data_IF_109997753519
#
_entry.id   IF_109997753519
#
_cell.length_a   1.000
_cell.length_b   1.000
_cell.length_c   1.000
_cell.angle_alpha   90.00
_cell.angle_beta   90.00
_cell.angle_gamma   90.00
#
_symmetry.space_group_name_H-M   'P 1'
#
loop_
_entity.id
_entity.type
_entity.pdbx_description
1 polymer ?
#
# COMPACT_ATOMS: atom_id res chain seq x y z
N UNK A 1 -36.71 -15.30 35.83
CA UNK A 1 -35.46 -15.04 35.65
C UNK A 1 -34.68 -14.41 36.56
N UNK A 2 -33.86 -14.63 37.46
CA UNK A 2 -33.32 -13.30 38.41
C UNK A 2 -32.66 -12.50 37.83
N UNK A 3 -33.32 -10.97 37.92
CA UNK A 3 -32.58 -9.99 38.04
C UNK A 3 -30.90 -9.50 37.58
N UNK A 4 -30.72 -10.37 38.59
CA UNK A 4 -28.57 -10.61 38.75
C UNK A 4 -28.47 -11.30 37.32
N UNK A 5 -28.98 -12.71 36.84
CA UNK A 5 -28.38 -12.98 35.93
C UNK A 5 -28.60 -12.94 34.39
N UNK A 6 -29.93 -11.69 34.59
CA UNK A 6 -30.28 -11.22 33.08
C UNK A 6 -29.27 -10.29 33.20
N UNK A 7 -28.91 -8.88 34.08
CA UNK A 7 -28.00 -8.04 34.01
C UNK A 7 -26.56 -8.99 33.41
N UNK A 8 -25.90 -10.00 34.13
CA UNK A 8 -24.53 -10.72 33.89
C UNK A 8 -24.61 -11.22 32.34
N UNK A 9 -25.72 -11.61 31.56
CA UNK A 9 -25.72 -11.93 30.17
C UNK A 9 -25.72 -10.21 29.39
N UNK A 10 -26.50 -9.56 30.05
CA UNK A 10 -26.61 -8.28 29.19
C UNK A 10 -25.45 -7.37 29.03
N UNK A 11 -24.78 -7.57 29.70
CA UNK A 11 -23.20 -7.19 29.91
C UNK A 11 -22.24 -7.45 29.08
N UNK A 12 -22.37 -8.99 29.28
CA UNK A 12 -21.75 -10.04 28.39
C UNK A 12 -21.50 -9.64 26.68
N UNK A 13 -23.02 -9.42 26.52
CA UNK A 13 -23.77 -9.32 25.16
C UNK A 13 -23.37 -8.15 25.08
N UNK A 14 -23.43 -7.07 25.21
CA UNK A 14 -22.97 -5.47 25.38
C UNK A 14 -21.40 -5.57 25.20
N UNK A 15 -20.74 -6.40 26.09
CA UNK A 15 -19.24 -6.37 25.74
C UNK A 15 -18.00 -6.88 24.82
N UNK A 16 -18.78 -8.15 24.00
CA UNK A 16 -18.97 -9.00 22.75
C UNK A 16 -19.11 -8.13 21.94
N UNK A 17 -20.23 -7.00 21.68
CA UNK A 17 -21.11 -6.23 20.89
C UNK A 17 -19.83 -5.43 20.71
N UNK A 18 -19.13 -4.59 21.74
CA UNK A 18 -18.36 -3.37 21.53
C UNK A 18 -17.00 -4.02 21.18
N UNK A 19 -16.44 -5.03 21.42
CA UNK A 19 -15.20 -5.71 20.81
C UNK A 19 -15.33 -6.17 18.75
N UNK A 20 -16.48 -6.60 19.45
CA UNK A 20 -16.82 -7.30 17.57
C UNK A 20 -16.88 -5.38 16.56
N UNK A 21 -17.24 -4.54 17.35
CA UNK A 21 -17.71 -3.47 16.55
C UNK A 21 -16.15 -2.65 16.62
N UNK A 22 -15.74 -2.52 16.89
CA UNK A 22 -14.07 -1.78 17.42
C UNK A 22 -12.81 -2.87 16.43
N UNK A 23 -13.43 -4.05 16.46
CA UNK A 23 -12.38 -4.71 15.63
C UNK A 23 -12.91 -4.40 14.11
N UNK A 24 -14.14 -4.80 14.02
CA UNK A 24 -14.51 -4.31 12.61
C UNK A 24 -14.54 -2.76 11.95
N UNK A 25 -14.25 -1.58 12.54
CA UNK A 25 -13.95 -0.61 12.73
C UNK A 25 -12.78 -0.25 11.90
N UNK A 26 -11.52 -0.58 13.12
CA UNK A 26 -9.84 -0.69 12.58
C UNK A 26 -10.11 -1.33 11.48
N UNK A 27 -10.45 -2.38 11.59
CA UNK A 27 -10.01 -3.51 10.11
C UNK A 27 -10.65 -3.04 8.91
N UNK A 28 -11.84 -2.00 8.68
CA UNK A 28 -12.56 -1.41 7.73
C UNK A 28 -11.27 -0.02 7.33
N UNK A 29 -10.74 0.65 8.72
CA UNK A 29 -10.39 1.65 8.45
C UNK A 29 -8.92 1.37 7.65
N UNK A 30 -8.06 0.64 8.44
CA UNK A 30 -6.64 -0.35 7.70
C UNK A 30 -7.24 -0.56 6.18
N UNK A 31 -8.07 -1.19 6.52
CA UNK A 31 -7.85 -1.48 4.93
C UNK A 31 -8.34 -0.38 4.02
N UNK A 32 -9.27 0.46 4.24
CA UNK A 32 -9.77 1.43 3.33
C UNK A 32 -8.55 2.88 3.21
N UNK A 33 -7.71 2.41 3.97
CA UNK A 33 -6.50 3.11 4.06
C UNK A 33 -5.27 2.97 2.92
N UNK A 34 -5.21 1.94 2.58
CA UNK A 34 -4.21 0.89 2.06
C UNK A 34 -4.38 0.32 0.09
N UNK A 35 -6.43 0.35 0.41
CA UNK A 35 -7.08 -0.69 -0.55
C UNK A 35 -7.02 0.57 -2.06
N UNK A 36 -6.80 0.79 -3.15
CA UNK A 36 -7.41 0.91 -4.08
C UNK A 36 -9.08 1.09 -4.27
N UNK A 37 -9.20 2.11 -4.31
CA UNK A 37 -10.92 2.32 -4.65
C UNK A 37 -10.98 2.70 -6.02
N UNK A 38 -12.16 2.53 -6.73
CA UNK A 38 -12.20 2.67 -8.61
C UNK A 38 -11.97 3.90 -8.72
N UNK A 39 -11.60 5.27 -8.00
CA UNK A 39 -11.26 6.42 -8.59
C UNK A 39 -10.05 6.10 -8.40
N UNK A 40 -8.91 5.66 -7.57
CA UNK A 40 -7.68 5.34 -7.03
C UNK A 40 -7.08 4.44 -8.26
N UNK A 41 -7.87 3.48 -8.75
CA UNK A 41 -7.40 2.36 -9.65
C UNK A 41 -7.57 3.02 -11.08
N UNK A 42 -8.17 4.13 -11.49
CA UNK A 42 -8.10 5.18 -12.74
C UNK A 42 -6.74 5.83 -12.81
N UNK A 43 -6.57 6.96 -11.38
CA UNK A 43 -5.02 7.79 -11.30
C UNK A 43 -4.04 6.35 -11.77
N UNK A 44 -4.01 5.47 -11.32
CA UNK A 44 -2.81 4.30 -11.15
C UNK A 44 -2.35 4.14 -12.43
N UNK A 45 -4.03 3.84 -12.91
CA UNK A 45 -3.93 3.10 -14.38
C UNK A 45 -3.04 4.25 -15.52
N UNK A 46 -3.08 5.96 -15.25
CA UNK A 46 -2.79 7.19 -15.49
C UNK A 46 -1.56 7.04 -15.37
N UNK A 47 -0.86 6.87 -13.91
CA UNK A 47 0.57 7.13 -13.46
C UNK A 47 1.20 5.54 -13.97
N UNK A 48 0.49 4.55 -14.43
CA UNK A 48 0.85 3.30 -15.11
C UNK A 48 1.80 3.46 -16.34
N UNK A 49 0.40 3.65 -17.21
CA UNK A 49 0.96 4.03 -18.66
C UNK A 49 2.14 5.66 -18.73
N UNK A 50 2.14 6.51 -17.56
CA UNK A 50 3.43 7.19 -17.53
C UNK A 50 4.33 6.48 -17.15
N UNK A 51 4.89 5.78 -15.95
CA UNK A 51 6.06 4.44 -16.11
C UNK A 51 6.20 3.99 -16.95
N UNK A 52 5.66 3.35 -17.84
CA UNK A 52 5.60 2.41 -19.09
C UNK A 52 6.54 3.32 -20.30
N UNK A 53 5.73 4.58 -20.43
CA UNK A 53 6.43 5.49 -21.43
C UNK A 53 7.70 6.64 -20.63
N UNK A 54 8.04 6.00 -18.98
CA UNK A 54 9.19 6.91 -18.76
C UNK A 54 10.77 6.15 -18.91
N UNK A 55 11.24 7.22 -19.36
CA UNK A 55 13.04 6.65 -19.86
C UNK A 55 13.67 5.72 -18.88
N UNK A 56 13.17 6.34 -17.28
CA UNK A 56 14.13 5.12 -16.10
C UNK A 56 13.35 4.09 -16.46
N UNK A 57 12.39 4.19 -16.45
CA UNK A 57 11.27 2.35 -16.85
C UNK A 57 12.07 1.39 -17.84
N UNK A 58 12.21 2.39 -18.98
CA UNK A 58 13.14 1.86 -20.01
C UNK A 58 14.31 1.24 -19.99
N UNK A 59 15.17 2.24 -19.52
CA UNK A 59 16.17 1.73 -19.18
C UNK A 59 16.60 0.56 -18.10
N UNK A 60 15.44 0.43 -17.28
CA UNK A 60 15.72 -0.66 -16.36
C UNK A 60 14.96 -2.14 -17.04
N UNK A 61 13.50 -1.56 -17.46
CA UNK A 61 13.80 -2.94 -18.60
C UNK A 61 14.39 -3.43 -20.07
N UNK A 62 15.16 -2.53 -19.92
CA UNK A 62 16.42 -3.19 -20.69
C UNK A 62 17.18 -4.21 -20.51
N UNK A 63 17.78 -3.63 -18.84
CA UNK A 63 18.32 -4.55 -18.25
C UNK A 63 18.13 -5.61 -17.43
N UNK A 64 16.96 -5.48 -16.98
CA UNK A 64 16.63 -6.80 -15.90
C UNK A 64 15.00 -7.24 -16.07
N UNK A 65 15.08 -8.16 -16.06
CA UNK A 65 13.77 -8.63 -16.72
C UNK A 65 12.61 -8.25 -15.41
N UNK A 66 11.51 -7.84 -16.03
CA UNK A 66 10.10 -7.10 -15.34
C UNK A 66 9.44 -8.37 -15.44
N UNK A 67 8.78 -8.93 -13.81
CA UNK A 67 7.81 -9.55 -13.61
C UNK A 67 6.31 -9.03 -13.49
N UNK A 68 6.91 -8.06 -12.87
CA UNK A 68 4.94 -7.47 -12.26
C UNK A 68 4.81 -5.86 -11.98
N UNK A 69 4.15 -5.57 -12.29
CA UNK A 69 3.88 -4.07 -12.08
C UNK A 69 2.64 -4.17 -10.92
N UNK A 70 2.88 -3.65 -9.71
CA UNK A 70 1.93 -3.27 -8.55
C UNK A 70 1.73 -1.77 -8.64
N UNK A 71 0.47 -1.31 -8.81
CA UNK A 71 -0.36 -0.51 -8.39
C UNK A 71 -0.55 -0.25 -6.33
N UNK A 72 -0.18 0.65 -5.93
CA UNK A 72 0.12 0.91 -4.58
C UNK A 72 -0.57 2.07 -4.04
N UNK A 73 -1.96 2.38 -3.15
CA UNK A 73 -1.88 3.75 -2.24
C UNK A 73 -1.74 3.25 -0.84
N UNK A 74 -1.21 4.06 -0.19
CA UNK A 74 -0.53 4.27 0.99
C UNK A 74 -0.93 5.74 1.57
N UNK A 75 -2.36 5.97 2.88
CA UNK A 75 -3.31 6.77 2.95
C UNK A 75 -2.79 6.85 4.64
N UNK A 76 -1.45 5.88 4.99
CA UNK A 76 -1.89 5.93 6.77
C UNK A 76 -0.89 6.98 6.92
N UNK A 77 -1.06 7.51 8.29
CA UNK A 77 -0.62 8.74 8.99
C UNK A 77 -0.12 9.94 8.02
N UNK A 78 -1.06 10.24 7.28
CA UNK A 78 -1.13 11.14 6.53
C UNK A 78 -1.72 12.87 6.62
N UNK A 79 -1.13 13.97 6.36
CA UNK A 79 -1.33 15.15 6.49
C UNK A 79 -2.83 15.05 5.91
N UNK A 80 -2.54 14.46 4.56
CA UNK A 80 -3.59 15.05 3.74
C UNK A 80 -4.26 13.77 2.21
N UNK A 81 -4.87 13.01 2.97
CA UNK A 81 -5.42 11.65 2.53
C UNK A 81 -5.87 11.57 0.73
N UNK A 82 -6.22 12.99 0.35
CA UNK A 82 -6.48 13.15 -0.87
C UNK A 82 -5.23 13.31 -2.00
N UNK A 83 -3.73 13.77 -1.75
CA UNK A 83 -3.05 14.20 -2.11
C UNK A 83 -2.07 12.63 -3.30
N UNK A 84 -1.67 13.16 -4.54
CA UNK A 84 -1.41 12.08 -5.23
C UNK A 84 -0.34 11.62 -4.93
N UNK A 85 0.58 12.37 -4.30
CA UNK A 85 2.16 11.59 -3.51
C UNK A 85 1.56 10.31 -2.42
N UNK A 86 0.62 10.16 -2.31
CA UNK A 86 0.11 8.27 -1.43
C UNK A 86 -0.16 7.35 -2.97
N UNK A 87 -0.01 7.47 -3.93
CA UNK A 87 -0.13 6.82 -5.05
C UNK A 87 1.52 5.90 -5.31
N UNK A 88 1.46 5.23 -5.70
CA UNK A 88 3.08 4.68 -6.67
C UNK A 88 2.49 3.56 -7.24
N UNK A 89 3.71 3.30 -8.19
CA UNK A 89 3.33 2.13 -8.97
C UNK A 89 5.15 1.55 -8.93
N UNK A 90 4.96 0.48 -8.22
CA UNK A 90 6.23 -0.71 -8.18
C UNK A 90 5.95 -1.53 -9.04
N UNK A 91 7.50 -1.38 -9.65
CA UNK A 91 8.31 -2.15 -11.45
C UNK A 91 8.96 -3.01 -10.21
N UNK A 92 8.58 -4.30 -10.24
CA UNK A 92 9.11 -5.97 -10.00
C UNK A 92 9.72 -6.48 -10.84
N UNK A 93 11.30 -6.47 -10.60
CA UNK A 93 12.60 -6.67 -11.57
C UNK A 93 13.21 -8.15 -10.39
N UNK A 94 13.89 -9.03 -11.20
CA UNK A 94 15.04 -9.97 -10.84
C UNK A 94 15.58 -9.40 -9.81
N UNK A 95 15.90 -8.09 -10.27
CA UNK A 95 17.07 -7.50 -8.54
C UNK A 95 16.24 -6.46 -7.66
N UNK A 96 15.64 -5.57 -8.00
CA UNK A 96 15.04 -5.08 -7.36
C UNK A 96 13.89 -4.67 -7.52
N UNK A 97 12.83 -3.74 -6.69
CA UNK A 97 11.30 -3.56 -6.63
C UNK A 97 11.68 -1.71 -6.53
N UNK A 98 11.52 -1.21 -8.26
CA UNK A 98 11.86 0.58 -8.38
C UNK A 98 10.18 1.04 -8.12
N UNK A 99 10.10 2.05 -7.40
CA UNK A 99 9.49 2.63 -6.73
C UNK A 99 8.70 4.13 -7.23
N UNK A 100 8.11 4.18 -8.49
CA UNK A 100 7.23 5.54 -9.12
C UNK A 100 5.99 6.03 -8.40
N UNK A 101 6.72 7.54 -8.22
CA UNK A 101 5.35 8.23 -8.11
C UNK A 101 5.40 9.44 -8.74
N UNK A 102 4.63 10.37 -8.86
CA UNK A 102 4.06 11.65 -9.03
C UNK A 102 5.51 12.25 -8.72
N UNK A 103 5.93 13.49 -9.85
CA UNK A 103 6.55 14.49 -9.28
C UNK A 103 6.12 16.42 -8.56
N UNK A 104 4.95 15.86 -9.02
CA UNK A 104 4.10 17.35 -8.74
C UNK A 104 2.14 17.06 -8.57
N UNK A 105 1.95 17.61 -7.67
CA UNK A 105 0.71 17.26 -6.91
C UNK A 105 -0.19 17.38 -7.96
N UNK A 106 -0.61 17.71 -9.80
CA UNK A 106 -1.24 17.57 -10.64
C UNK A 106 -0.04 15.91 -11.69
N UNK A 107 0.58 15.39 -11.01
CA UNK A 107 0.84 14.09 -11.60
C UNK A 107 1.60 14.56 -13.36
N UNK A 108 1.93 15.70 -13.30
CA UNK A 108 2.38 16.29 -14.72
C UNK A 108 3.71 14.63 -14.88
N UNK A 109 4.17 14.36 -14.44
CA UNK A 109 4.92 13.41 -14.66
C UNK A 109 5.17 12.44 -13.65
N UNK A 110 5.99 11.52 -13.86
CA UNK A 110 6.59 9.91 -12.54
C UNK A 110 8.13 10.00 -12.33
N UNK A 111 8.56 9.65 -11.43
CA UNK A 111 9.98 9.99 -11.34
C UNK A 111 10.15 8.71 -10.50
N UNK A 112 11.12 7.30 -10.15
CA UNK A 112 11.86 6.85 -9.36
C UNK A 112 12.25 7.54 -8.16
N UNK A 113 11.27 7.55 -7.20
CA UNK A 113 11.42 8.03 -5.75
C UNK A 113 12.34 7.11 -5.14
N UNK A 114 13.18 5.70 -5.25
CA UNK A 114 13.17 4.88 -4.34
C UNK A 114 13.09 2.92 -5.13
N UNK A 115 13.17 2.45 -3.98
CA UNK A 115 13.48 0.76 -4.71
C UNK A 115 13.65 -0.07 -3.29
N UNK A 116 13.46 -1.08 -3.35
CA UNK A 116 12.99 -2.48 -1.99
C UNK A 116 13.62 -3.49 -3.01
N UNK A 117 13.53 -4.47 -1.24
CA UNK A 117 14.58 -5.97 -2.32
C UNK A 117 12.68 -6.48 -3.00
N UNK A 118 13.88 -6.82 -4.23
CA UNK A 118 12.81 -7.90 -5.02
C UNK A 118 12.81 -9.22 -4.39
N UNK A 119 11.33 -9.90 -4.53
CA UNK A 119 11.05 -10.74 -3.89
C UNK A 119 11.17 -12.11 -5.18
N UNK A 120 11.66 -11.91 -6.07
CA UNK A 120 12.26 -12.58 -7.60
C UNK A 120 13.57 -12.54 -7.35
N UNK A 121 14.36 -11.86 -6.49
CA UNK A 121 15.61 -12.54 -6.48
C UNK A 121 16.18 -13.73 -6.24
N UNK A 122 16.74 -14.58 -6.82
CA UNK A 122 17.39 -15.94 -5.98
C UNK A 122 18.37 -15.43 -4.89
N UNK A 123 18.79 -14.11 -4.49
CA UNK A 123 19.94 -13.65 -3.78
C UNK A 123 18.97 -13.57 -2.12
N UNK A 124 19.36 -14.23 -0.90
CA UNK A 124 18.60 -14.03 0.14
C UNK A 124 18.55 -12.75 0.16
N UNK A 125 17.55 -11.68 0.82
CA UNK A 125 17.86 -10.38 1.29
C UNK A 125 18.50 -10.48 2.36
N UNK A 126 19.88 -10.02 2.15
CA UNK A 126 21.19 -9.49 3.22
C UNK A 126 20.23 -8.93 4.39
N UNK A 127 19.94 -9.09 5.27
CA UNK A 127 19.49 -8.17 6.43
C UNK A 127 21.03 -7.99 6.81
N UNK A 128 21.53 -6.47 6.94
CA UNK A 128 22.34 -6.24 7.37
C UNK A 128 22.09 -5.29 8.89
N UNK A 129 21.93 -6.38 9.31
CA UNK A 129 21.95 -5.55 11.32
C UNK A 129 23.53 -4.90 11.15
N UNK A 130 23.38 -4.07 11.35
CA UNK A 130 24.54 -3.30 12.05
C UNK A 130 24.11 -3.77 13.76
N UNK A 131 24.29 -4.11 14.26
CA UNK A 131 24.64 -4.38 15.58
C UNK A 131 26.34 -3.84 16.33
N UNK A 132 25.52 -2.18 16.56
CA UNK A 132 26.73 -1.68 17.58
C UNK A 132 26.39 -1.67 18.71
#
# INVERSE_FOLDING_TARGET
MNKKRLLIILTILFSVSVVLNLYLGITSYIKSTYTPNPDDQQILGEMTKMVLENEQYQEIASNEKVYAIKQGVSRFNVSDPSSIFHYEVSVQTEKQSYIFTCTDENCTNVSNEGWTYSRYSEEKPLLHVDIN
#
